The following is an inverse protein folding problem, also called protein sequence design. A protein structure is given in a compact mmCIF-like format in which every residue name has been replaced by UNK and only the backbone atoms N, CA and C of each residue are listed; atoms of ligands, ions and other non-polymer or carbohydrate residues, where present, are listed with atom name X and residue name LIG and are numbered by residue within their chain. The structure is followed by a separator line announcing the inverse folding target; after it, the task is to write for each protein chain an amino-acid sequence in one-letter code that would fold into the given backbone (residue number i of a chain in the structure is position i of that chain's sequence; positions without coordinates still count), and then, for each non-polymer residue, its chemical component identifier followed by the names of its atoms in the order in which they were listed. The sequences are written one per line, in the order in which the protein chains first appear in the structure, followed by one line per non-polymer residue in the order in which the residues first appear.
data_IF_787572021972
#
_entry.id   IF_787572021972
#
_cell.length_a   1.000
_cell.length_b   1.000
_cell.length_c   1.000
_cell.angle_alpha   90.00
_cell.angle_beta   90.00
_cell.angle_gamma   90.00
#
_symmetry.space_group_name_H-M   'P 1'
#
loop_
_entity.id
_entity.type
_entity.pdbx_description
1 polymer ?
#
# COMPACT_ATOMS: atom_id res chain seq x y z
N UNK A 1 -27.80 36.61 -17.30
CA UNK A 1 -27.69 35.44 -16.58
C UNK A 1 -26.16 35.21 -15.98
N UNK A 2 -25.96 35.22 -14.54
CA UNK A 2 -24.94 34.93 -13.90
C UNK A 2 -24.34 33.94 -14.26
N UNK A 3 -23.32 33.54 -14.16
CA UNK A 3 -22.18 32.96 -14.48
C UNK A 3 -21.82 32.23 -12.95
N UNK A 4 -22.86 30.49 -12.71
CA UNK A 4 -22.38 30.16 -11.59
C UNK A 4 -20.88 29.54 -11.66
N UNK A 5 -19.95 29.89 -11.05
CA UNK A 5 -18.82 28.79 -11.17
C UNK A 5 -19.07 27.82 -10.70
N UNK A 6 -18.39 26.91 -11.34
CA UNK A 6 -18.29 25.08 -11.20
C UNK A 6 -17.59 24.96 -9.94
N UNK A 7 -18.42 24.43 -8.49
CA UNK A 7 -17.84 23.71 -6.97
C UNK A 7 -16.18 23.40 -7.77
N UNK A 8 -15.50 23.41 -6.88
CA UNK A 8 -14.48 22.89 -6.43
C UNK A 8 -14.48 21.53 -6.89
N UNK A 9 -14.98 20.74 -6.20
CA UNK A 9 -15.64 19.43 -6.38
C UNK A 9 -15.75 18.90 -7.57
N UNK A 10 -16.84 19.63 -8.35
CA UNK A 10 -16.93 19.54 -9.78
C UNK A 10 -15.78 19.24 -11.24
N UNK A 11 -15.02 20.43 -10.51
CA UNK A 11 -13.58 20.80 -11.32
C UNK A 11 -12.95 19.58 -11.09
N UNK A 12 -12.94 18.96 -9.23
CA UNK A 12 -12.35 17.92 -9.05
C UNK A 12 -12.08 16.23 -9.98
N UNK A 13 -13.78 16.40 -9.67
CA UNK A 13 -14.34 15.25 -10.59
C UNK A 13 -14.31 15.03 -11.92
N UNK A 14 -14.23 16.11 -12.56
CA UNK A 14 -13.76 16.80 -13.84
C UNK A 14 -12.75 15.92 -14.33
N UNK A 15 -11.47 16.66 -13.84
CA UNK A 15 -9.67 16.56 -14.35
C UNK A 15 -9.71 15.00 -13.67
N UNK A 16 -10.33 13.98 -12.90
CA UNK A 16 -10.00 12.43 -12.54
C UNK A 16 -10.86 12.17 -13.95
N UNK A 17 -11.77 12.72 -14.44
CA UNK A 17 -12.31 11.70 -15.53
C UNK A 17 -11.51 11.72 -16.88
N UNK A 18 -10.93 13.30 -17.10
CA UNK A 18 -10.14 13.52 -18.09
C UNK A 18 -8.68 13.01 -18.21
N UNK A 19 -7.85 13.06 -16.89
CA UNK A 19 -7.21 12.50 -17.19
C UNK A 19 -6.64 11.19 -15.75
N UNK A 20 -7.31 10.34 -16.48
CA UNK A 20 -7.50 8.63 -15.94
C UNK A 20 -6.35 7.91 -15.80
N UNK A 21 -5.11 7.96 -16.79
CA UNK A 21 -3.97 7.51 -16.89
C UNK A 21 -2.64 7.90 -15.79
N UNK A 22 -3.31 9.07 -15.08
CA UNK A 22 -2.60 9.81 -14.57
C UNK A 22 -2.97 9.61 -12.38
N UNK A 23 -1.58 9.74 -11.96
CA UNK A 23 -2.11 8.99 -10.61
C UNK A 23 -2.52 9.79 -9.63
N UNK A 24 -3.95 10.53 -10.04
CA UNK A 24 -4.21 11.48 -9.20
C UNK A 24 -5.15 10.89 -8.22
N UNK A 25 -5.30 11.55 -6.83
CA UNK A 25 -6.76 11.21 -5.85
C UNK A 25 -7.50 12.42 -5.57
N UNK A 26 -8.55 12.18 -5.36
CA UNK A 26 -9.48 13.03 -4.84
C UNK A 26 -10.01 13.02 -3.06
N UNK A 27 -9.43 14.45 -2.51
CA UNK A 27 -10.49 14.30 -1.14
C UNK A 27 -11.47 15.49 -1.47
N UNK A 28 -12.23 14.96 -1.92
CA UNK A 28 -13.82 16.08 -2.18
C UNK A 28 -13.32 17.34 -3.09
N UNK A 29 -12.61 18.32 -2.29
CA UNK A 29 -12.61 19.83 -2.94
C UNK A 29 -10.85 19.91 -3.47
N UNK A 30 -10.40 18.62 -2.67
CA UNK A 30 -8.71 18.71 -3.48
C UNK A 30 -8.27 17.69 -3.96
N UNK A 31 -7.36 17.88 -5.48
CA UNK A 31 -6.96 17.04 -6.31
C UNK A 31 -5.43 16.90 -5.73
N UNK A 32 -5.02 15.72 -5.45
CA UNK A 32 -3.99 15.43 -4.99
C UNK A 32 -3.10 14.55 -5.77
N UNK A 33 -1.90 14.51 -6.26
CA UNK A 33 -1.15 13.81 -7.31
C UNK A 33 0.17 13.05 -6.28
N UNK A 34 -0.60 11.26 -6.60
CA UNK A 34 0.38 10.06 -5.91
C UNK A 34 1.44 10.26 -6.09
N UNK A 35 2.07 10.37 -7.26
CA UNK A 35 3.58 10.50 -7.74
C UNK A 35 4.29 11.52 -7.07
N UNK A 36 3.34 12.77 -7.23
CA UNK A 36 4.39 14.04 -6.23
C UNK A 36 4.32 14.30 -5.07
N UNK A 37 3.04 13.37 -4.25
CA UNK A 37 2.47 13.85 -2.92
C UNK A 37 2.11 15.24 -2.95
N UNK A 38 1.47 15.85 -3.80
CA UNK A 38 1.80 17.20 -3.90
C UNK A 38 -0.11 17.41 -4.12
N UNK A 39 -0.66 18.68 -3.52
CA UNK A 39 -1.77 19.40 -3.75
C UNK A 39 -1.76 20.10 -5.26
N UNK A 40 -2.42 20.39 -5.79
CA UNK A 40 -2.79 20.08 -7.38
C UNK A 40 -3.77 21.56 -7.06
N UNK A 41 -3.59 22.69 -8.01
CA UNK A 41 -4.69 23.72 -7.86
C UNK A 41 -5.60 23.23 -9.01
N UNK A 42 -7.33 23.05 -8.64
CA UNK A 42 -7.93 22.73 -9.36
C UNK A 42 -8.89 24.42 -10.30
N UNK A 43 -8.03 25.58 -9.92
CA UNK A 43 -8.76 26.54 -10.55
C UNK A 43 -8.51 27.13 -11.89
N UNK A 44 -7.84 26.10 -12.13
CA UNK A 44 -7.47 26.46 -14.14
C UNK A 44 -6.72 24.66 -14.11
N UNK A 45 -7.26 24.96 -15.81
CA UNK A 45 -6.58 23.21 -16.24
C UNK A 45 -5.50 23.36 -16.81
N UNK A 46 -4.66 24.26 -16.57
CA UNK A 46 -3.35 24.54 -16.94
C UNK A 46 -2.11 24.43 -16.42
N UNK A 47 -3.09 24.59 -14.85
CA UNK A 47 -2.37 24.38 -13.83
C UNK A 47 -1.73 22.92 -13.35
N UNK A 48 -3.29 21.89 -13.93
CA UNK A 48 -3.09 20.60 -14.41
C UNK A 48 -2.30 19.62 -14.89
N UNK A 49 -2.60 20.58 -16.39
CA UNK A 49 -1.48 20.37 -17.45
C UNK A 49 -0.23 20.24 -17.26
N UNK A 50 0.37 21.34 -16.87
CA UNK A 50 1.51 21.85 -16.37
C UNK A 50 2.27 20.85 -15.28
N UNK A 51 1.61 20.38 -14.42
CA UNK A 51 1.81 19.62 -13.08
C UNK A 51 2.35 18.10 -13.90
N UNK A 52 1.46 17.42 -14.80
CA UNK A 52 1.53 16.56 -15.33
C UNK A 52 3.48 16.54 -16.32
N UNK A 53 3.06 17.35 -17.43
CA UNK A 53 4.43 18.02 -17.85
C UNK A 53 6.32 18.34 -16.96
N UNK A 54 5.95 18.14 -15.92
CA UNK A 54 6.80 18.75 -15.19
C UNK A 54 7.43 17.74 -14.72
N UNK A 55 9.03 17.87 -15.24
CA UNK A 55 10.15 16.62 -14.91
C UNK A 55 10.13 15.72 -13.80
N UNK A 56 9.63 16.59 -12.67
CA UNK A 56 9.23 15.69 -11.03
C UNK A 56 8.51 14.96 -11.06
N UNK A 57 7.08 15.27 -11.85
CA UNK A 57 6.01 14.26 -12.00
C UNK A 57 6.37 12.81 -13.08
N UNK A 58 7.23 13.22 -14.09
CA UNK A 58 7.38 12.31 -14.59
C UNK A 58 8.34 11.22 -14.31
N UNK A 59 9.36 11.93 -13.78
CA UNK A 59 10.46 11.26 -12.66
C UNK A 59 9.64 10.66 -11.36
N UNK A 60 8.82 11.00 -10.64
CA UNK A 60 8.38 10.02 -9.68
C UNK A 60 7.45 9.47 -10.46
N UNK A 61 6.82 8.98 -11.41
CA UNK A 61 5.98 8.44 -12.06
C UNK A 61 6.29 7.05 -12.64
N UNK A 62 7.86 7.24 -13.25
CA UNK A 62 8.24 6.26 -13.44
C UNK A 62 9.12 5.55 -12.07
N UNK A 63 9.60 6.04 -10.93
CA UNK A 63 9.85 5.32 -10.12
C UNK A 63 8.86 4.32 -9.16
N UNK A 64 7.77 4.84 -9.37
CA UNK A 64 6.93 4.55 -8.81
C UNK A 64 6.39 3.08 -9.71
N UNK A 65 6.60 3.35 -10.81
CA UNK A 65 6.15 2.12 -11.58
C UNK A 65 7.33 0.90 -11.62
N UNK A 66 8.66 1.48 -11.53
CA UNK A 66 9.87 0.76 -10.68
C UNK A 66 9.52 0.15 -9.27
N UNK A 67 9.28 1.15 -8.45
CA UNK A 67 8.71 0.24 -6.71
C UNK A 67 7.45 -0.10 -6.74
N UNK A 68 6.71 -0.60 -7.90
CA UNK A 68 5.61 -1.78 -7.60
C UNK A 68 6.34 -3.23 -7.36
N UNK A 69 7.30 -3.38 -7.53
CA UNK A 69 8.39 -4.37 -6.63
C UNK A 69 9.29 -3.84 -5.34
N UNK A 70 9.40 -4.43 -4.47
CA UNK A 70 10.33 -4.11 -3.82
C UNK A 70 9.43 -3.43 -2.15
N UNK A 71 8.93 -3.78 -1.38
CA UNK A 71 9.59 -3.84 -0.04
C UNK A 71 10.00 -5.14 0.09
N UNK A 72 11.35 -5.36 -0.56
CA UNK A 72 12.36 -6.85 -0.84
C UNK A 72 12.10 -7.13 0.62
N UNK A 73 12.42 -6.28 1.61
CA UNK A 73 12.04 -6.54 3.23
C UNK A 73 11.20 -7.17 3.73
N UNK A 74 9.75 -7.12 3.18
CA UNK A 74 8.31 -7.31 3.54
C UNK A 74 8.25 -8.57 2.52
N UNK A 75 8.47 -9.03 1.14
CA UNK A 75 8.36 -9.53 0.43
C UNK A 75 9.24 -10.42 -0.45
N UNK A 76 10.06 -10.56 0.89
CA UNK A 76 11.11 -11.85 0.92
C UNK A 76 10.27 -13.18 0.68
N UNK A 77 9.72 -14.15 0.43
CA UNK A 77 8.97 -14.86 0.60
C UNK A 77 10.02 -15.75 1.27
N UNK A 78 9.27 -15.93 2.76
CA UNK A 78 10.61 -16.57 3.89
C UNK A 78 10.78 -17.82 3.30
N UNK A 79 11.97 -18.43 2.23
CA UNK A 79 11.83 -19.74 1.96
C UNK A 79 11.75 -21.02 3.04
N UNK A 80 11.09 -21.74 2.65
CA UNK A 80 10.41 -22.25 3.62
C UNK A 80 10.17 -22.80 4.87
N UNK A 81 8.96 -20.81 5.31
CA UNK A 81 8.46 -21.15 5.96
C UNK A 81 7.03 -22.66 6.31
N UNK A 82 6.89 -23.59 6.46
CA UNK A 82 6.73 -25.15 7.07
C UNK A 82 5.33 -24.26 7.04
N UNK A 83 3.78 -24.89 6.49
CA UNK A 83 2.63 -24.62 6.23
C UNK A 83 1.95 -24.86 8.31
N UNK A 84 2.86 -25.84 8.62
CA UNK A 84 2.84 -25.90 9.92
C UNK A 84 3.17 -24.79 11.00
N UNK A 85 4.31 -24.23 11.14
CA UNK A 85 4.03 -22.94 11.85
C UNK A 85 2.94 -21.84 11.64
N UNK A 86 2.71 -21.61 10.42
CA UNK A 86 1.87 -20.62 10.41
C UNK A 86 -0.04 -21.42 10.56
N UNK A 87 -0.20 -22.67 10.79
CA UNK A 87 -1.60 -22.97 11.07
C UNK A 87 -1.38 -23.21 12.73
N UNK A 88 0.02 -23.95 13.49
CA UNK A 88 -0.09 -24.19 14.82
C UNK A 88 -0.43 -22.89 15.62
N UNK A 89 -0.07 -21.40 15.13
CA UNK A 89 0.39 -19.94 16.10
C UNK A 89 -1.69 -19.68 16.57
N UNK A 90 -2.55 -19.67 14.94
CA UNK A 90 -3.63 -19.53 15.41
C UNK A 90 -4.35 -20.38 15.98
N UNK A 91 -4.08 -21.68 16.12
CA UNK A 91 -4.21 -22.99 16.69
C UNK A 91 -4.32 -22.91 17.87
N UNK A 92 -3.48 -22.73 18.90
CA UNK A 92 -2.57 -22.02 20.43
C UNK A 92 -3.84 -20.85 20.81
N UNK A 93 -3.75 -19.61 19.50
CA UNK A 93 -4.30 -18.88 20.52
C UNK A 93 -6.12 -19.06 20.36
N UNK A 94 -6.45 -19.57 20.03
CA UNK A 94 -8.16 -20.35 19.68
C UNK A 94 -8.08 -21.09 21.03
N UNK A 95 -7.52 -22.17 20.67
CA UNK A 95 -7.20 -23.17 22.12
C UNK A 95 -6.92 -22.29 23.55
N UNK A 96 -6.41 -21.13 23.44
CA UNK A 96 -6.39 -20.27 24.44
C UNK A 96 -5.19 -21.10 25.53
N UNK A 97 -4.22 -21.56 24.49
CA UNK A 97 -2.84 -22.14 25.33
C UNK A 97 -1.77 -20.78 25.38
N UNK A 98 -1.67 -20.45 26.83
CA UNK A 98 -0.56 -19.31 27.11
C UNK A 98 0.87 -19.82 26.50
N UNK A 99 1.30 -18.96 26.23
CA UNK A 99 3.24 -19.69 25.73
C UNK A 99 3.72 -19.50 26.72
N UNK A 100 3.57 -19.52 27.86
CA UNK A 100 4.08 -20.14 29.11
C UNK A 100 4.46 -21.94 29.08
N UNK A 101 2.96 -22.04 28.79
CA UNK A 101 3.15 -23.36 29.02
C UNK A 101 4.40 -24.25 28.07
N UNK A 102 4.21 -23.40 26.58
CA UNK A 102 5.38 -24.01 25.30
C UNK A 102 6.63 -23.94 25.89
N UNK A 103 6.78 -23.53 27.34
CA UNK A 103 8.18 -23.23 27.76
C UNK A 103 8.23 -25.11 28.49
N UNK A 104 7.45 -25.75 28.29
CA UNK A 104 8.14 -26.86 29.15
C UNK A 104 8.82 -27.59 28.31
N UNK A 105 10.53 -28.41 28.91
CA UNK A 105 11.48 -28.82 27.82
C UNK A 105 10.78 -30.22 27.21
N UNK A 106 9.65 -30.89 27.96
CA UNK A 106 8.86 -32.13 26.75
C UNK A 106 8.13 -31.31 26.05
N UNK A 107 7.16 -30.48 25.95
CA UNK A 107 6.39 -29.85 25.02
C UNK A 107 7.35 -28.96 23.89
N UNK A 108 7.98 -28.45 24.14
CA UNK A 108 9.51 -27.19 23.39
C UNK A 108 9.80 -28.52 22.73
N UNK A 109 10.93 -29.80 23.12
CA UNK A 109 11.08 -31.28 22.28
C UNK A 109 10.50 -31.66 21.84
N UNK A 110 9.11 -31.61 21.95
CA UNK A 110 8.43 -32.18 20.84
C UNK A 110 7.92 -31.81 19.49
N UNK A 111 7.69 -30.33 20.06
CA UNK A 111 7.07 -29.29 19.00
C UNK A 111 8.86 -29.20 18.05
N UNK A 112 10.31 -29.07 18.38
CA UNK A 112 10.88 -28.93 17.46
C UNK A 112 11.59 -30.58 17.19
N UNK A 113 11.06 -31.79 17.32
CA UNK A 113 10.89 -32.69 16.53
C UNK A 113 9.86 -32.44 15.27
N UNK A 114 8.85 -32.14 15.55
CA UNK A 114 7.77 -31.84 14.11
C UNK A 114 8.12 -30.71 13.27
N UNK A 115 8.58 -29.88 13.78
CA UNK A 115 8.86 -28.78 12.95
C UNK A 115 10.34 -28.86 12.39
N UNK A 116 10.89 -29.87 12.41
CA UNK A 116 11.65 -30.04 11.46
C UNK A 116 13.32 -28.99 11.71
N UNK A 117 13.64 -29.60 12.87
CA UNK A 117 15.57 -29.28 12.55
C UNK A 117 15.74 -30.58 11.72
N UNK A 118 15.56 -29.54 11.11
CA UNK A 118 16.64 -30.26 9.24
C UNK A 118 17.78 -29.37 9.62
N UNK A 119 18.88 -29.87 9.74
CA UNK A 119 20.69 -29.77 10.23
C UNK A 119 20.48 -29.57 8.68
#
# INVERSE_FOLDING_TARGET
MPRTSASNKQLVAKYLREFPAELFRSDGDILYCTASDKRISCSQRSQVTQHIATASHIENKNRKKERTSYQAFLTSPSSSKSTLSTDLSPALVRANIPFHKLKNPHFKGFLETILGKNA
#
